data_IF_914064075667
#
_entry.id   IF_914064075667
#
_cell.length_a   1.000
_cell.length_b   1.000
_cell.length_c   1.000
_cell.angle_alpha   90.00
_cell.angle_beta   90.00
_cell.angle_gamma   90.00
#
_symmetry.space_group_name_H-M   'P 1'
#
loop_
_entity.id
_entity.type
_entity.pdbx_description
1 polymer ?
#
# COMPACT_ATOMS: atom_id res chain seq x y z
N UNK A 1 -0.62 -18.20 -22.09
CA UNK A 1 -1.26 -16.84 -21.23
C UNK A 1 -2.38 -17.80 -20.94
N UNK A 2 -3.37 -18.68 -21.32
CA UNK A 2 -4.42 -18.97 -21.03
C UNK A 2 -4.35 -19.98 -19.66
N UNK A 3 -2.78 -20.81 -20.14
CA UNK A 3 -2.74 -22.18 -18.72
C UNK A 3 -1.91 -21.46 -17.76
N UNK A 4 -1.21 -19.94 -18.11
CA UNK A 4 -0.43 -19.20 -17.11
C UNK A 4 -1.41 -18.91 -16.12
N UNK A 5 -3.29 -17.88 -16.47
CA UNK A 5 -3.67 -18.05 -15.71
C UNK A 5 -4.60 -18.99 -15.00
N UNK A 6 -4.65 -19.97 -15.89
CA UNK A 6 -5.51 -21.03 -15.03
C UNK A 6 -4.67 -21.67 -13.48
N UNK A 7 -3.05 -21.35 -14.08
CA UNK A 7 -2.06 -21.86 -12.96
C UNK A 7 -1.65 -20.82 -12.02
N UNK A 8 -2.02 -19.56 -12.26
CA UNK A 8 -2.17 -18.69 -11.37
C UNK A 8 -3.10 -18.34 -10.52
N UNK A 9 -4.22 -18.31 -11.04
CA UNK A 9 -5.66 -17.72 -10.25
C UNK A 9 -5.61 -18.86 -9.19
N UNK A 10 -5.89 -18.15 -7.73
CA UNK A 10 -6.26 -18.96 -6.96
C UNK A 10 -7.82 -19.27 -6.81
N UNK A 11 -7.51 -20.37 -6.43
CA UNK A 11 -9.24 -21.19 -6.09
C UNK A 11 -9.82 -20.69 -5.15
N UNK A 12 -10.25 -19.52 -5.23
CA UNK A 12 -11.36 -19.35 -3.60
C UNK A 12 -12.18 -20.44 -2.87
N UNK A 13 -12.61 -21.17 -4.38
CA UNK A 13 -13.84 -22.48 -3.37
C UNK A 13 -12.95 -23.11 -2.21
N UNK A 14 -11.53 -22.88 -2.29
CA UNK A 14 -10.58 -23.35 -1.46
C UNK A 14 -9.89 -23.39 -0.47
N UNK A 15 -10.36 -21.89 -0.03
CA UNK A 15 -10.21 -20.55 0.68
C UNK A 15 -10.97 -20.67 1.90
N UNK A 16 -11.92 -21.37 2.05
CA UNK A 16 -12.44 -21.53 3.61
C UNK A 16 -11.87 -21.38 4.47
N UNK A 17 -10.68 -22.10 5.08
CA UNK A 17 -9.73 -21.37 5.85
C UNK A 17 -8.99 -20.27 6.55
N UNK A 18 -9.32 -19.30 5.42
CA UNK A 18 -8.68 -18.24 5.69
C UNK A 18 -9.95 -17.08 5.81
N UNK A 19 -11.66 -17.81 5.16
CA UNK A 19 -12.22 -17.12 5.57
C UNK A 19 -12.53 -17.20 7.29
N UNK A 20 -12.17 -18.33 7.68
CA UNK A 20 -12.32 -18.58 9.16
C UNK A 20 -11.40 -17.55 10.39
N UNK A 21 -10.27 -17.71 9.44
CA UNK A 21 -9.18 -17.25 10.32
C UNK A 21 -9.69 -15.87 10.11
N UNK A 22 -10.00 -15.15 8.92
CA UNK A 22 -10.60 -13.92 8.78
C UNK A 22 -11.30 -13.37 10.24
N UNK A 23 -12.62 -13.93 9.91
CA UNK A 23 -13.53 -13.81 11.23
C UNK A 23 -13.07 -13.59 12.31
N UNK A 24 -12.38 -14.58 12.69
CA UNK A 24 -11.56 -14.96 14.12
C UNK A 24 -10.71 -13.91 14.65
N UNK A 25 -10.02 -13.25 13.19
CA UNK A 25 -8.85 -12.04 13.61
C UNK A 25 -10.31 -11.10 14.02
N UNK A 26 -10.83 -10.69 13.23
CA UNK A 26 -12.13 -9.67 12.99
C UNK A 26 -12.81 -9.63 14.09
N UNK A 27 -13.36 -10.61 14.91
CA UNK A 27 -13.99 -10.88 16.29
C UNK A 27 -13.29 -10.24 17.26
N UNK A 28 -11.46 -11.03 17.29
CA UNK A 28 -10.73 -10.75 18.32
C UNK A 28 -10.66 -9.43 18.57
N UNK A 29 -10.30 -8.51 17.26
CA UNK A 29 -10.18 -6.92 17.23
C UNK A 29 -11.12 -6.74 17.58
N UNK A 30 -12.61 -6.13 17.26
CA UNK A 30 -13.77 -6.11 17.60
C UNK A 30 -13.51 -5.98 19.33
N UNK A 31 -13.02 -6.82 19.96
CA UNK A 31 -13.09 -7.02 21.35
C UNK A 31 -11.65 -6.04 21.91
N UNK A 32 -11.58 -5.40 21.11
CA UNK A 32 -9.83 -4.80 22.02
C UNK A 32 -10.23 -3.58 23.09
N UNK A 33 -9.67 -3.35 24.47
CA UNK A 33 -10.08 -2.83 25.26
C UNK A 33 -9.74 -1.87 25.29
N UNK A 34 -10.07 -0.65 25.19
CA UNK A 34 -10.20 0.70 25.23
C UNK A 34 -9.36 0.96 26.65
N UNK A 35 -8.87 2.30 26.53
CA UNK A 35 -8.02 2.68 27.81
C UNK A 35 -8.04 4.69 27.31
N UNK A 36 -7.98 5.39 28.26
CA UNK A 36 -7.55 6.89 28.07
C UNK A 36 -6.44 6.89 28.02
N UNK A 37 -6.36 8.39 27.70
CA UNK A 37 -5.13 9.03 27.31
C UNK A 37 -3.83 8.57 28.20
N UNK A 38 -2.08 7.71 27.76
CA UNK A 38 -1.62 7.80 28.29
C UNK A 38 -0.64 8.62 27.60
N UNK A 39 1.13 8.89 28.06
CA UNK A 39 1.98 8.91 27.15
C UNK A 39 3.02 8.08 26.80
N UNK A 40 3.50 8.45 25.69
CA UNK A 40 4.21 7.62 25.33
C UNK A 40 5.14 6.53 25.57
N UNK A 41 5.60 6.97 26.86
CA UNK A 41 6.57 6.08 27.71
C UNK A 41 6.00 5.14 28.26
N UNK A 42 5.16 5.37 28.93
CA UNK A 42 3.60 4.74 29.91
C UNK A 42 3.36 3.77 28.83
N UNK A 43 2.62 4.36 27.91
CA UNK A 43 2.04 3.55 27.19
C UNK A 43 2.71 2.60 26.53
N UNK A 44 4.40 2.72 26.42
CA UNK A 44 5.05 1.75 25.59
C UNK A 44 5.39 0.54 26.71
N UNK A 45 5.88 1.19 27.86
CA UNK A 45 6.09 0.78 29.05
C UNK A 45 4.91 -0.27 29.45
N UNK A 46 3.64 -0.07 29.06
CA UNK A 46 2.40 -1.01 29.76
C UNK A 46 2.21 -2.35 28.96
N UNK A 47 2.37 -1.98 27.62
CA UNK A 47 2.17 -2.80 26.39
C UNK A 47 3.27 -4.14 26.92
N UNK A 48 4.51 -3.34 26.98
CA UNK A 48 5.67 -4.73 27.42
C UNK A 48 5.39 -5.34 28.55
N UNK A 49 5.10 -4.76 29.12
CA UNK A 49 4.96 -5.36 30.86
C UNK A 49 3.62 -6.16 30.68
N UNK A 50 2.55 -5.78 30.05
CA UNK A 50 1.22 -6.61 30.06
C UNK A 50 1.58 -7.75 29.06
N UNK A 51 2.13 -7.35 27.84
CA UNK A 51 1.84 -8.19 26.78
C UNK A 51 2.86 -8.94 26.30
N UNK A 52 4.14 -8.30 26.73
CA UNK A 52 5.49 -8.61 26.36
C UNK A 52 5.93 -8.10 24.41
N UNK A 53 5.01 -7.00 24.12
CA UNK A 53 4.66 -6.54 22.89
C UNK A 53 5.48 -5.13 23.08
N UNK A 54 6.68 -5.12 22.29
CA UNK A 54 7.62 -3.64 21.85
C UNK A 54 6.68 -2.71 20.61
N UNK A 55 6.30 -1.48 21.00
CA UNK A 55 5.80 -0.49 20.28
C UNK A 55 7.31 -0.53 18.87
N UNK A 56 6.84 -0.69 17.79
CA UNK A 56 7.32 -0.59 16.51
C UNK A 56 7.19 1.01 16.15
N UNK A 57 7.61 2.24 17.22
CA UNK A 57 7.97 3.14 16.50
C UNK A 57 8.89 3.55 15.60
N UNK A 58 8.15 4.28 14.76
CA UNK A 58 9.00 5.21 13.85
C UNK A 58 10.14 5.47 14.39
N UNK A 59 11.99 5.44 13.60
CA UNK A 59 13.21 5.55 14.60
C UNK A 59 13.53 7.63 14.60
N UNK A 60 12.09 8.20 13.80
CA UNK A 60 12.73 9.43 14.16
C UNK A 60 12.19 9.75 15.76
N UNK A 61 12.84 10.89 16.68
CA UNK A 61 12.54 11.05 18.60
C UNK A 61 11.09 11.58 18.55
N UNK A 62 10.70 10.87 19.37
CA UNK A 62 9.65 11.66 19.67
C UNK A 62 9.58 12.64 20.50
N UNK A 63 8.85 13.46 20.39
CA UNK A 63 8.80 14.59 20.91
C UNK A 63 8.68 15.27 22.58
N UNK A 64 9.95 15.33 23.08
CA UNK A 64 10.00 14.61 24.63
C UNK A 64 8.90 15.70 25.45
N UNK A 65 7.98 16.57 24.89
CA UNK A 65 7.37 17.82 25.60
C UNK A 65 6.12 17.77 24.38
N UNK A 66 5.81 17.05 23.34
CA UNK A 66 4.63 16.80 22.93
C UNK A 66 3.32 16.57 23.77
N UNK A 67 2.68 16.82 24.12
CA UNK A 67 1.35 16.05 24.58
C UNK A 67 0.74 15.06 23.34
N UNK A 68 1.38 14.32 23.16
CA UNK A 68 1.28 13.51 22.32
C UNK A 68 0.88 12.32 23.10
N UNK A 69 -0.67 12.11 23.45
CA UNK A 69 -0.81 11.16 24.43
C UNK A 69 -1.37 9.85 23.37
N UNK A 70 -1.73 8.50 23.84
CA UNK A 70 -1.23 7.59 23.49
C UNK A 70 -3.12 7.25 24.14
N UNK A 71 -3.85 6.88 22.90
CA UNK A 71 -5.65 6.36 23.90
C UNK A 71 -5.58 5.34 22.75
N UNK A 72 -6.57 4.00 23.29
CA UNK A 72 -6.55 2.98 22.61
C UNK A 72 -8.34 3.04 22.51
N UNK A 73 -9.23 2.58 21.24
CA UNK A 73 -10.48 2.52 21.37
C UNK A 73 -10.50 1.35 19.89
N UNK A 74 -11.80 0.82 20.13
CA UNK A 74 -12.06 -0.34 18.83
C UNK A 74 -12.18 0.11 17.75
N UNK A 75 -11.75 -0.84 16.76
CA UNK A 75 -11.69 -0.37 15.16
C UNK A 75 -13.26 0.30 14.91
N UNK A 76 -12.95 1.21 14.22
CA UNK A 76 -14.25 1.93 13.99
C UNK A 76 -14.90 1.13 12.29
N UNK A 77 -13.78 0.48 11.80
CA UNK A 77 -14.38 -0.52 10.27
C UNK A 77 -12.84 -1.48 10.07
N UNK A 78 -13.17 -2.31 9.44
CA UNK A 78 -12.61 -3.44 8.96
C UNK A 78 -12.69 -4.42 7.79
N UNK A 79 -12.38 -4.06 6.41
CA UNK A 79 -12.21 -4.63 5.17
C UNK A 79 -11.41 -5.14 4.55
N UNK A 80 -11.29 -6.45 4.15
CA UNK A 80 -10.53 -7.18 3.28
C UNK A 80 -10.32 -6.25 1.69
N UNK A 81 -8.97 -5.80 1.46
CA UNK A 81 -8.59 -4.65 0.29
C UNK A 81 -7.61 -5.43 -0.40
N UNK A 82 -7.33 -4.65 -1.35
CA UNK A 82 -6.64 -4.93 -2.69
C UNK A 82 -7.08 -5.87 -3.51
N UNK A 83 -6.23 -6.88 -3.91
CA UNK A 83 -6.43 -7.69 -4.85
C UNK A 83 -7.55 -8.90 -4.43
N UNK A 84 -7.26 -8.99 -3.60
CA UNK A 84 -8.19 -10.33 -3.41
C UNK A 84 -9.39 -10.22 -3.25
N UNK A 85 -10.19 -9.24 -2.46
CA UNK A 85 -11.13 -9.04 -2.23
C UNK A 85 -12.41 -8.86 -4.09
N UNK A 86 -11.29 -8.18 -5.01
CA UNK A 86 -11.70 -8.32 -6.14
C UNK A 86 -11.03 -8.96 -7.38
N UNK A 87 -11.03 -10.27 -6.79
CA UNK A 87 -10.61 -11.95 -7.43
C UNK A 87 -9.49 -11.73 -8.63
N UNK A 88 -8.58 -10.92 -8.51
CA UNK A 88 -7.26 -10.78 -9.19
C UNK A 88 -6.06 -10.74 -8.23
N UNK A 89 -6.25 -11.44 -6.91
CA UNK A 89 -5.33 -12.11 -6.50
C UNK A 89 -4.57 -13.33 -7.21
N UNK A 90 -3.24 -13.50 -7.20
CA UNK A 90 -2.56 -14.61 -7.99
C UNK A 90 -1.51 -15.03 -7.08
N UNK A 91 -1.36 -16.55 -7.61
CA UNK A 91 -0.01 -16.85 -6.80
C UNK A 91 0.93 -17.16 -7.40
N UNK A 92 2.04 -16.87 -6.71
CA UNK A 92 3.43 -16.31 -7.20
C UNK A 92 4.40 -17.52 -6.48
N UNK A 93 5.32 -17.65 -6.72
CA UNK A 93 6.54 -18.66 -5.85
C UNK A 93 7.03 -17.85 -4.81
N UNK A 94 6.29 -16.72 -4.67
CA UNK A 94 6.65 -15.82 -3.67
C UNK A 94 5.26 -16.03 -2.68
N UNK A 95 4.48 -16.75 -2.57
CA UNK A 95 2.84 -16.59 -2.16
C UNK A 95 2.15 -15.25 -2.83
N UNK A 96 1.19 -14.70 -1.83
CA UNK A 96 0.19 -13.98 -1.69
C UNK A 96 0.27 -12.94 -0.64
N UNK A 97 -0.24 -11.79 -0.80
CA UNK A 97 -0.76 -11.54 0.64
C UNK A 97 -2.37 -10.85 0.44
N UNK A 98 -2.85 -10.52 1.52
CA UNK A 98 -4.08 -10.96 1.61
C UNK A 98 -4.02 -9.67 2.80
N UNK A 99 -4.91 -8.60 2.13
CA UNK A 99 -4.32 -6.59 3.00
C UNK A 99 -6.20 -7.04 3.87
N UNK A 100 -6.15 -6.90 4.99
CA UNK A 100 -6.88 -6.56 5.98
C UNK A 100 -6.74 -4.52 6.54
N UNK A 101 -7.14 -3.60 6.01
CA UNK A 101 -7.38 -2.34 6.89
C UNK A 101 -8.32 -2.14 8.01
N UNK A 102 -8.15 -2.23 8.99
CA UNK A 102 -8.69 -1.78 10.20
C UNK A 102 -8.32 0.02 10.47
N UNK A 103 -9.67 0.20 10.10
CA UNK A 103 -9.95 1.69 10.68
C UNK A 103 -9.77 2.32 12.05
N UNK A 104 -8.93 2.98 12.24
CA UNK A 104 -8.70 3.70 13.43
C UNK A 104 -9.82 4.81 14.04
N UNK A 105 -10.40 4.76 14.63
CA UNK A 105 -11.21 5.92 14.73
C UNK A 105 -11.09 7.13 15.20
N UNK A 106 -11.72 7.80 14.55
CA UNK A 106 -11.39 9.64 13.65
C UNK A 106 -10.99 10.52 15.06
N UNK A 107 -11.75 9.81 16.46
CA UNK A 107 -11.64 10.40 17.52
C UNK A 107 -10.28 10.35 18.25
N UNK A 108 -9.38 9.10 18.07
CA UNK A 108 -8.05 8.96 18.40
C UNK A 108 -7.55 10.20 17.82
N UNK A 109 -7.74 11.34 16.58
CA UNK A 109 -7.06 11.88 16.31
C UNK A 109 -7.01 13.50 16.25
N UNK A 110 -6.32 14.54 16.59
CA UNK A 110 -6.28 15.75 16.51
C UNK A 110 -6.25 16.08 15.35
N UNK A 111 -6.49 17.61 14.79
CA UNK A 111 -6.65 18.57 13.60
C UNK A 111 -4.74 18.45 13.26
N UNK A 112 -3.78 19.01 14.28
CA UNK A 112 -2.34 18.58 14.30
C UNK A 112 -1.72 17.40 14.23
N UNK A 113 -2.27 16.29 14.17
CA UNK A 113 -1.48 14.71 14.11
C UNK A 113 -0.88 14.46 13.00
N UNK A 114 -1.28 15.23 11.84
CA UNK A 114 -0.32 15.35 10.57
C UNK A 114 0.91 15.83 10.99
N UNK A 115 1.75 16.31 11.67
CA UNK A 115 3.24 17.39 12.18
C UNK A 115 3.63 16.45 12.93
N UNK A 116 4.61 16.39 12.51
CA UNK A 116 6.31 15.67 13.12
C UNK A 116 5.62 14.61 13.61
N UNK A 117 5.71 13.39 12.81
CA UNK A 117 5.17 12.07 12.94
C UNK A 117 4.22 11.55 13.61
N UNK A 118 3.38 12.54 14.51
CA UNK A 118 2.18 12.55 15.58
C UNK A 118 1.39 10.85 15.22
N UNK A 119 0.54 10.94 13.88
CA UNK A 119 -0.40 10.57 13.24
C UNK A 119 0.61 8.89 13.03
N UNK A 120 1.83 9.04 12.61
CA UNK A 120 3.30 7.43 12.62
C UNK A 120 2.92 7.10 14.19
N UNK A 121 3.49 7.60 15.31
CA UNK A 121 3.38 7.31 16.85
C UNK A 121 1.62 6.74 16.91
N UNK A 122 0.81 7.43 17.03
CA UNK A 122 -0.24 6.95 17.31
C UNK A 122 -0.96 5.36 16.40
N UNK A 123 -0.08 5.27 15.23
CA UNK A 123 -0.45 3.83 14.18
C UNK A 123 0.36 3.60 14.77
N UNK A 124 1.28 3.25 15.19
CA UNK A 124 2.52 2.42 15.59
C UNK A 124 1.91 1.89 16.72
N UNK A 125 1.69 2.55 17.64
CA UNK A 125 1.21 2.07 19.28
C UNK A 125 -0.52 1.37 19.08
N UNK A 126 -1.15 1.80 18.03
CA UNK A 126 -2.13 1.32 17.88
C UNK A 126 -2.45 -0.20 17.56
N UNK A 127 -1.12 -0.56 16.23
CA UNK A 127 -0.78 -1.38 16.00
C UNK A 127 -0.62 -2.41 16.60
N UNK A 128 0.37 -1.95 17.81
CA UNK A 128 1.05 -2.89 18.64
C UNK A 128 -0.21 -2.98 19.48
N UNK A 129 -1.20 -2.35 20.07
CA UNK A 129 -2.21 -3.15 21.19
C UNK A 129 -3.21 -4.04 19.82
N UNK A 130 -3.27 -3.89 19.10
CA UNK A 130 -4.05 -5.09 18.14
C UNK A 130 -3.23 -6.20 18.36
N UNK A 131 -1.58 -6.13 18.04
CA UNK A 131 -1.19 -7.59 18.12
C UNK A 131 -0.68 -8.02 19.47
N UNK A 132 -0.97 -7.27 20.64
CA UNK A 132 -0.97 -7.77 21.92
C UNK A 132 -2.37 -8.43 22.16
N UNK A 133 -3.72 -7.87 21.37
CA UNK A 133 -4.78 -8.30 21.65
C UNK A 133 -4.42 -9.76 20.71
N UNK A 134 -4.16 -9.89 19.50
CA UNK A 134 -3.91 -11.09 19.25
C UNK A 134 -3.32 -11.95 19.48
N UNK A 135 -2.10 -11.78 19.82
CA UNK A 135 -1.12 -12.23 20.73
C UNK A 135 -1.71 -13.26 21.96
N UNK A 136 -2.43 -12.18 22.68
CA UNK A 136 -3.24 -12.65 24.24
C UNK A 136 -4.58 -13.39 24.16
N UNK A 137 -4.82 -13.73 22.36
CA UNK A 137 -5.99 -14.54 22.09
C UNK A 137 -5.75 -16.13 21.95
N UNK A 138 -6.71 -16.92 22.12
CA UNK A 138 -6.71 -18.69 21.35
C UNK A 138 -5.75 -18.17 20.29
N UNK A 139 -5.56 -17.30 19.21
CA UNK A 139 -5.45 -16.98 17.82
C UNK A 139 -3.53 -17.06 18.15
N UNK A 140 -2.86 -16.62 19.21
CA UNK A 140 -2.02 -16.13 19.41
C UNK A 140 -0.81 -17.68 19.72
N UNK A 141 -1.48 -18.55 19.89
CA UNK A 141 -0.86 -20.05 19.91
C UNK A 141 -0.99 -20.79 18.28
N UNK A 142 -1.52 -20.20 17.88
CA UNK A 142 -2.22 -20.97 16.02
C UNK A 142 -1.09 -19.75 15.17
N UNK A 143 -1.21 -18.71 15.06
CA UNK A 143 -0.74 -18.04 14.56
C UNK A 143 0.97 -16.80 14.76
N UNK A 144 1.36 -17.32 13.84
CA UNK A 144 2.73 -16.31 13.62
C UNK A 144 2.42 -14.99 13.71
N UNK A 145 2.70 -14.14 14.45
CA UNK A 145 2.25 -12.52 13.86
C UNK A 145 3.46 -11.88 14.07
N UNK A 146 3.78 -11.21 13.22
CA UNK A 146 5.65 -10.11 13.52
C UNK A 146 4.71 -8.80 12.68
N UNK A 147 5.29 -8.20 13.45
CA UNK A 147 5.76 -6.81 12.36
C UNK A 147 6.57 -6.17 11.67
N UNK A 148 6.50 -5.80 10.51
CA UNK A 148 6.51 -5.83 9.31
C UNK A 148 6.58 -4.07 8.46
N UNK A 149 7.79 -3.48 8.43
CA UNK A 149 7.52 -2.24 7.23
C UNK A 149 6.84 -2.55 5.85
N UNK A 150 5.85 -1.20 5.90
CA UNK A 150 4.90 -1.57 4.79
C UNK A 150 6.28 -1.28 3.74
N UNK A 151 6.67 -2.32 2.80
CA UNK A 151 7.23 -1.36 1.25
C UNK A 151 8.72 -0.88 1.74
N UNK A 152 8.93 -1.58 2.98
CA UNK A 152 10.65 -0.96 3.66
C UNK A 152 10.01 0.40 4.53
N UNK A 153 9.23 1.07 4.71
CA UNK A 153 8.98 2.12 5.24
C UNK A 153 8.97 1.74 6.72
N UNK A 154 9.89 1.91 7.84
CA UNK A 154 9.96 1.97 9.02
C UNK A 154 8.62 2.83 9.64
N UNK A 155 8.01 3.86 8.93
CA UNK A 155 6.93 4.88 9.96
C UNK A 155 5.84 4.17 9.73
N UNK A 156 5.44 2.94 8.47
CA UNK A 156 4.09 2.74 8.38
C UNK A 156 4.28 0.91 8.58
N UNK A 157 4.51 0.61 9.97
CA UNK A 157 4.52 -0.74 10.38
C UNK A 157 3.32 -1.48 9.92
N UNK A 158 3.57 -3.03 9.87
CA UNK A 158 2.12 -3.81 9.55
C UNK A 158 2.52 -4.99 10.69
N UNK A 159 1.32 -5.56 10.83
CA UNK A 159 1.15 -7.16 11.13
C UNK A 159 1.36 -7.93 10.01
N UNK A 160 2.09 -8.73 10.14
CA UNK A 160 2.40 -10.40 9.23
C UNK A 160 1.82 -10.98 9.71
N UNK A 161 1.15 -12.17 9.51
CA UNK A 161 -0.22 -13.32 9.95
C UNK A 161 0.27 -14.17 8.83
N UNK A 162 0.93 -15.52 9.30
CA UNK A 162 0.89 -16.35 8.70
C UNK A 162 0.68 -17.83 9.92
N UNK A 163 0.40 -18.97 9.31
CA UNK A 163 -0.32 -19.92 10.19
C UNK A 163 1.47 -20.96 10.78
N UNK A 164 1.02 -21.10 11.86
CA UNK A 164 2.37 -21.81 12.55
C UNK A 164 2.17 -23.37 11.99
N UNK A 165 3.16 -24.10 12.11
CA UNK A 165 3.57 -25.55 11.60
C UNK A 165 2.20 -26.52 12.00
N UNK A 166 2.23 -25.60 14.05
CA UNK A 166 1.44 -26.75 14.71
C UNK A 166 0.11 -26.06 14.87
N UNK A 167 -0.72 -25.34 14.03
CA UNK A 167 -1.97 -25.23 13.70
C UNK A 167 -3.13 -25.91 13.58
N UNK A 168 -4.20 -26.39 13.71
CA UNK A 168 -4.98 -27.26 13.69
C UNK A 168 -5.62 -26.65 11.90
N UNK A 169 -6.07 -27.87 11.66
CA UNK A 169 -5.88 -27.71 9.89
C UNK A 169 -7.71 -26.40 9.49
N UNK A 170 -7.98 -26.45 10.29
CA UNK A 170 -9.16 -25.34 10.65
C UNK A 170 -8.89 -24.07 10.62
N UNK A 171 -7.08 -23.54 10.85
CA UNK A 171 -6.56 -22.01 11.21
C UNK A 171 -5.26 -22.72 10.52
N UNK A 172 -4.63 -23.49 9.97
CA UNK A 172 -3.63 -24.03 9.19
C UNK A 172 -3.81 -23.82 7.44
N UNK A 173 -3.06 -22.33 7.10
CA UNK A 173 -3.55 -21.63 6.00
C UNK A 173 -2.42 -21.44 4.96
N UNK A 174 -0.79 -22.35 5.42
CA UNK A 174 0.33 -22.37 5.01
C UNK A 174 0.18 -22.95 3.24
N UNK A 175 -0.13 -23.70 2.93
CA UNK A 175 -0.30 -24.57 1.88
C UNK A 175 -0.89 -23.68 1.16
N UNK A 176 -1.49 -22.68 1.37
CA UNK A 176 -2.32 -21.78 0.48
C UNK A 176 -1.59 -20.67 -0.16
N UNK A 177 0.01 -20.41 0.45
CA UNK A 177 1.09 -19.58 -0.05
C UNK A 177 0.42 -18.04 0.75
N UNK A 178 -0.47 -18.27 1.11
CA UNK A 178 -1.29 -16.52 1.67
C UNK A 178 -0.15 -16.22 2.98
N UNK A 179 -0.22 -15.02 3.01
CA UNK A 179 0.18 -13.97 4.05
C UNK A 179 -0.89 -12.70 4.27
N UNK A 180 -1.70 -13.12 5.61
CA UNK A 180 -2.46 -12.29 5.73
C UNK A 180 -1.56 -10.66 6.43
N UNK A 181 -2.21 -9.80 6.26
CA UNK A 181 -1.40 -7.95 6.64
C UNK A 181 -2.87 -7.44 7.21
N UNK A 182 -2.29 -6.85 8.46
CA UNK A 182 -3.46 -6.02 9.15
C UNK A 182 -2.53 -4.52 8.93
N UNK A 183 -3.55 -3.34 8.58
CA UNK A 183 -3.06 -2.41 8.06
C UNK A 183 -3.88 -1.25 8.59
N UNK A 184 -3.28 -0.40 9.73
CA UNK A 184 -3.84 0.81 10.13
C UNK A 184 -4.47 1.40 9.24
N UNK A 185 -5.48 1.79 8.99
CA UNK A 185 -5.95 2.92 8.32
C UNK A 185 -7.02 4.03 8.86
N UNK A 186 -7.07 5.00 7.94
CA UNK A 186 -7.64 6.67 9.03
C UNK A 186 -8.82 6.88 8.02
N UNK A 187 -10.57 7.53 8.55
CA UNK A 187 -10.64 7.85 7.89
C UNK A 187 -10.62 9.29 7.19
N UNK A 188 -11.42 9.40 6.04
CA UNK A 188 -10.66 10.53 5.50
C UNK A 188 -11.76 12.22 6.06
N UNK A 189 -11.81 12.11 7.14
CA UNK A 189 -12.27 13.16 8.02
C UNK A 189 -11.42 12.98 8.84
N UNK A 190 -10.69 12.49 9.85
CA UNK A 190 -10.02 12.60 10.65
C UNK A 190 -9.03 13.10 10.44
N UNK A 191 -8.37 14.02 9.54
CA UNK A 191 -7.27 14.60 9.30
C UNK A 191 -7.83 15.42 7.74
N UNK A 192 -7.42 16.94 8.16
CA UNK A 192 -8.28 17.70 7.11
C UNK A 192 -6.85 16.97 5.62
N UNK A 193 -7.34 16.68 4.83
CA UNK A 193 -6.21 16.73 3.56
C UNK A 193 -5.79 18.70 2.53
N UNK A 194 -6.48 18.92 2.66
CA UNK A 194 -5.60 20.19 2.36
C UNK A 194 -4.53 20.96 3.08
N UNK A 195 -4.51 19.89 4.10
CA UNK A 195 -2.85 20.07 5.00
C UNK A 195 -1.93 18.72 4.23
N UNK A 196 -2.21 18.13 3.69
CA UNK A 196 -1.59 16.99 3.02
C UNK A 196 -1.02 17.38 1.67
N UNK A 197 -1.44 18.15 0.87
CA UNK A 197 -0.72 19.09 -0.31
C UNK A 197 0.72 18.32 -0.51
N UNK A 198 1.14 18.70 -1.11
CA UNK A 198 2.51 18.32 -1.81
C UNK A 198 3.78 19.09 -1.55
N UNK A 199 3.09 20.40 -1.84
CA UNK A 199 3.70 21.97 -1.21
C UNK A 199 3.85 21.75 -0.05
N UNK A 200 2.70 21.18 1.09
CA UNK A 200 2.64 21.53 2.88
C UNK A 200 3.99 20.78 3.79
N UNK A 201 4.50 21.26 4.19
CA UNK A 201 4.80 20.84 5.10
C UNK A 201 4.67 20.05 6.47
N UNK A 202 4.88 19.02 6.52
CA UNK A 202 4.51 17.84 7.64
C UNK A 202 5.28 17.83 8.66
N UNK A 203 6.95 17.97 8.50
CA UNK A 203 7.88 17.63 9.41
C UNK A 203 8.19 19.57 9.73
N UNK A 204 8.42 19.84 10.56
CA UNK A 204 9.28 21.36 10.96
C UNK A 204 10.47 20.56 10.66
N UNK A 205 11.70 21.38 10.32
CA UNK A 205 13.21 21.70 9.84
C UNK A 205 13.73 21.64 11.73
N UNK A 206 13.31 22.41 12.63
CA UNK A 206 13.82 22.24 13.70
C UNK A 206 13.82 21.53 14.84
N UNK A 207 11.79 20.60 14.38
CA UNK A 207 12.13 19.00 15.00
C UNK A 207 13.01 17.99 14.10
N UNK A 208 13.68 18.18 13.49
CA UNK A 208 14.61 17.14 12.99
C UNK A 208 15.88 17.60 13.95
N UNK A 209 16.01 18.86 13.89
CA UNK A 209 17.74 19.17 14.46
C UNK A 209 17.51 19.04 16.15
N UNK A 210 16.54 19.35 16.68
CA UNK A 210 16.27 19.17 18.08
C UNK A 210 14.64 18.74 18.25
N UNK A 211 14.77 17.71 19.03
CA UNK A 211 13.10 17.28 19.23
C UNK A 211 12.31 18.02 20.34
N UNK A 212 13.26 19.11 21.39
CA UNK A 212 12.47 20.20 21.85
C UNK A 212 12.53 21.06 21.11
N UNK A 213 12.23 21.02 19.78
CA UNK A 213 11.37 22.40 18.94
C UNK A 213 10.30 22.67 19.39
N UNK A 214 10.43 24.34 20.02
CA UNK A 214 8.93 24.96 20.02
C UNK A 214 8.68 26.24 19.11
N UNK A 215 8.36 25.94 18.58
CA UNK A 215 8.07 26.74 17.34
C UNK A 215 7.46 28.01 18.16
N UNK A 216 8.75 29.17 17.95
CA UNK A 216 8.13 30.54 17.93
C UNK A 216 7.49 31.31 17.23
N UNK A 217 6.87 32.70 17.37
CA UNK A 217 5.98 33.11 16.67
C UNK A 217 6.75 34.03 15.33
N UNK A 218 8.29 33.71 16.18
CA UNK A 218 8.94 34.77 14.15
C UNK A 218 9.87 33.76 14.00
N UNK A 219 9.71 31.90 14.12
CA UNK A 219 10.38 31.42 13.18
C UNK A 219 9.99 30.78 11.70
N UNK A 220 9.87 32.30 10.78
CA UNK A 220 9.48 32.20 9.44
C UNK A 220 10.86 31.24 8.81
N UNK A 221 10.61 29.99 9.44
CA UNK A 221 11.84 28.96 8.73
C UNK A 221 11.49 28.33 7.66
N UNK A 222 11.84 28.26 6.67
CA UNK A 222 11.59 28.00 5.46
C UNK A 222 10.37 26.57 5.38
N UNK A 223 9.72 26.48 5.60
CA UNK A 223 8.74 25.25 5.53
C UNK A 223 9.02 24.29 4.55
N UNK A 224 10.23 23.31 4.54
CA UNK A 224 10.42 22.58 3.20
C UNK A 224 9.31 22.11 3.14
N UNK A 225 8.52 21.46 1.71
CA UNK A 225 7.55 20.63 1.32
C UNK A 225 8.15 19.31 1.45
N UNK A 226 7.03 18.58 2.44
CA UNK A 226 7.56 16.86 2.64
C UNK A 226 5.96 16.22 2.05
N UNK A 227 6.23 15.67 0.34
CA UNK A 227 5.58 15.57 -0.06
C UNK A 227 5.53 14.07 0.02
N UNK A 228 5.91 12.97 -0.08
CA UNK A 228 6.17 11.83 0.05
C UNK A 228 5.83 11.79 1.75
N UNK A 229 5.95 12.13 2.59
CA UNK A 229 5.25 12.34 4.03
C UNK A 229 3.77 12.49 4.01
N UNK A 230 3.12 13.44 3.04
CA UNK A 230 1.81 13.50 2.85
C UNK A 230 1.45 12.60 2.20
N UNK A 231 1.68 12.12 1.23
CA UNK A 231 1.39 10.86 0.51
C UNK A 231 1.05 9.48 1.47
N UNK A 232 1.81 9.02 2.22
CA UNK A 232 1.76 7.81 3.48
C UNK A 232 0.91 8.48 4.09
N UNK A 233 0.22 9.37 4.46
CA UNK A 233 -0.96 9.91 5.76
C UNK A 233 -2.17 9.38 4.45
N UNK A 234 -2.06 10.45 3.02
CA UNK A 234 -2.99 9.93 2.44
C UNK A 234 -3.50 8.52 1.66
N UNK A 235 -2.58 8.00 1.49
CA UNK A 235 -2.94 6.57 1.15
C UNK A 235 -3.45 5.23 2.43
N UNK A 236 -3.02 5.92 3.61
CA UNK A 236 -3.53 4.95 4.67
C UNK A 236 -5.54 5.67 4.76
N UNK A 237 -5.17 6.75 4.03
CA UNK A 237 -7.06 7.48 4.17
C UNK A 237 -7.84 6.44 2.92
N UNK A 238 -7.37 6.36 1.81
CA UNK A 238 -7.58 6.16 0.60
C UNK A 238 -8.15 5.06 -0.12
N UNK A 239 -7.37 3.74 1.52
CA UNK A 239 -8.04 2.24 0.61
C UNK A 239 -9.13 1.81 0.41
N UNK A 240 -10.35 2.11 0.51
CA UNK A 240 -11.59 1.91 0.27
C UNK A 240 -11.90 2.36 -0.82
N UNK A 241 -11.49 4.02 -0.82
CA UNK A 241 -11.82 4.56 -2.07
C UNK A 241 -11.13 3.72 -3.07
N UNK A 242 -10.31 3.10 -3.44
CA UNK A 242 -9.64 3.09 -4.31
C UNK A 242 -9.80 1.30 -4.27
N UNK A 243 -10.39 0.79 -3.56
CA UNK A 243 -10.97 -0.49 -3.65
C UNK A 243 -12.17 -0.55 -4.54
N UNK A 244 -13.26 0.38 -4.38
CA UNK A 244 -14.40 0.70 -5.10
C UNK A 244 -14.54 1.07 -6.21
N UNK A 245 -13.18 2.14 -6.48
CA UNK A 245 -12.85 2.58 -7.90
C UNK A 245 -12.51 1.25 -8.37
N UNK A 246 -11.70 0.63 -8.11
CA UNK A 246 -11.16 -0.52 -8.87
C UNK A 246 -12.10 -1.65 -9.51
N UNK A 247 -13.13 -1.83 -8.02
CA UNK A 247 -13.99 -2.71 -8.31
C UNK A 247 -15.11 -2.07 -9.57
N UNK A 248 -16.02 -0.82 -9.83
CA UNK A 248 -15.90 -0.70 -11.06
C UNK A 248 -15.49 -0.86 -12.17
N UNK A 249 -13.98 -0.34 -11.72
CA UNK A 249 -13.55 -1.25 -13.17
C UNK A 249 -13.27 -2.33 -13.63
N UNK A 250 -13.47 -3.29 -13.14
CA UNK A 250 -13.37 -4.65 -13.23
C UNK A 250 -14.85 -4.82 -14.10
N UNK A 251 -15.86 -4.48 -13.47
CA UNK A 251 -17.32 -4.46 -14.08
C UNK A 251 -17.32 -3.90 -15.04
N UNK A 252 -16.69 -3.04 -15.73
CA UNK A 252 -16.67 -2.26 -16.62
C UNK A 252 -15.78 -2.89 -18.19
N UNK A 253 -15.05 -3.70 -17.59
CA UNK A 253 -13.84 -4.37 -18.34
C UNK A 253 -13.22 -5.76 -18.19
N UNK A 254 -13.86 -6.50 -18.85
CA UNK A 254 -13.70 -8.18 -18.28
C UNK A 254 -12.83 -8.73 -18.56
N UNK A 255 -11.35 -7.98 -19.52
CA UNK A 255 -10.09 -8.65 -18.99
C UNK A 255 -9.39 -7.75 -18.47
N UNK A 256 -10.03 -6.79 -17.37
CA UNK A 256 -8.95 -6.03 -16.44
C UNK A 256 -8.51 -6.76 -15.45
N UNK A 257 -9.17 -8.38 -15.31
CA UNK A 257 -8.70 -8.95 -13.81
C UNK A 257 -7.50 -9.84 -14.18
N UNK A 258 -7.76 -10.45 -15.13
CA UNK A 258 -7.01 -10.99 -15.93
C UNK A 258 -5.65 -10.62 -16.29
N UNK A 259 -5.95 -9.27 -16.66
CA UNK A 259 -4.21 -8.30 -16.87
C UNK A 259 -3.94 -8.34 -15.71
N UNK A 260 -4.36 -7.97 -14.71
CA UNK A 260 -3.11 -7.12 -13.33
C UNK A 260 -3.04 -8.92 -13.03
N UNK A 261 -3.64 -10.41 -13.39
CA UNK A 261 -2.78 -11.35 -13.09
C UNK A 261 -1.12 -11.52 -13.89
N UNK A 262 -1.56 -11.55 -15.04
CA UNK A 262 -0.22 -11.13 -15.89
C UNK A 262 0.24 -10.11 -15.46
N UNK A 263 0.34 -9.00 -15.08
CA UNK A 263 0.99 -8.23 -14.42
C UNK A 263 1.56 -8.89 -13.22
N UNK A 264 1.32 -9.09 -12.58
CA UNK A 264 2.03 -9.55 -10.92
C UNK A 264 2.69 -10.66 -11.25
N UNK A 265 2.82 -11.54 -12.18
CA UNK A 265 3.35 -12.88 -12.48
C UNK A 265 4.87 -11.81 -13.04
N UNK A 266 4.77 -11.31 -13.80
CA UNK A 266 5.89 -10.44 -14.80
C UNK A 266 6.71 -9.61 -13.72
N UNK A 267 5.76 -8.90 -12.90
CA UNK A 267 6.40 -8.20 -11.45
C UNK A 267 7.33 -8.74 -10.70
N UNK A 268 6.61 -10.08 -10.44
CA UNK A 268 7.24 -10.56 -9.50
C UNK A 268 8.57 -11.65 -9.45
N UNK A 269 8.99 -11.45 -11.17
CA UNK A 269 9.83 -12.07 -12.18
C UNK A 269 10.93 -11.09 -11.70
N UNK A 270 10.59 -9.71 -11.92
CA UNK A 270 11.57 -8.64 -11.63
C UNK A 270 11.80 -7.88 -9.98
N UNK A 271 11.15 -9.00 -9.53
CA UNK A 271 11.70 -8.56 -7.95
C UNK A 271 10.78 -7.38 -7.47
N UNK A 272 9.66 -7.22 -8.09
CA UNK A 272 8.65 -6.69 -7.59
C UNK A 272 7.11 -7.10 -6.61
N UNK A 273 8.09 -7.14 -5.48
CA UNK A 273 7.03 -8.23 -4.51
C UNK A 273 7.83 -8.19 -3.54
N UNK A 274 6.64 -8.19 -2.19
CA UNK A 274 6.34 -7.54 -0.70
C UNK A 274 7.13 -8.81 -0.01
N UNK A 275 8.27 -9.47 -0.51
CA UNK A 275 9.23 -10.53 0.51
C UNK A 275 10.63 -10.09 -0.21
N UNK A 276 11.02 -9.47 -1.64
CA UNK A 276 12.10 -8.77 -1.99
C UNK A 276 12.94 -7.66 -1.41
N UNK A 277 14.13 -8.02 -0.98
CA UNK A 277 15.08 -7.40 0.00
C UNK A 277 15.11 -5.97 -0.18
N UNK A 278 15.44 -5.92 -1.62
CA UNK A 278 14.73 -4.41 -2.27
C UNK A 278 13.75 -3.66 -2.09
N UNK A 279 13.87 -2.37 -1.40
CA UNK A 279 12.41 -1.82 -1.70
C UNK A 279 11.80 -0.67 -2.62
N UNK A 280 11.85 -1.56 -3.76
CA UNK A 280 10.68 -1.33 -4.68
C UNK A 280 9.64 -0.15 -4.62
N UNK A 281 9.16 0.36 -4.45
CA UNK A 281 7.88 1.07 -4.27
C UNK A 281 6.73 0.93 -5.30
N UNK A 282 7.31 0.90 -6.57
CA UNK A 282 5.87 0.51 -7.23
C UNK A 282 4.94 -0.96 -6.70
N UNK A 283 4.47 -1.19 -6.97
CA UNK A 283 3.16 -2.23 -7.04
C UNK A 283 2.80 -2.72 -7.74
N UNK A 284 1.79 -3.82 -7.87
CA UNK A 284 0.48 -4.19 -8.35
C UNK A 284 -0.50 -3.51 -8.32
N UNK A 285 -0.72 -2.95 -7.54
CA UNK A 285 -1.61 -2.01 -7.42
C UNK A 285 -1.46 -0.57 -7.84
N UNK A 286 -0.32 -0.09 -8.36
CA UNK A 286 0.14 1.09 -9.06
C UNK A 286 -0.30 0.89 -10.50
N UNK A 287 0.14 -0.16 -10.86
CA UNK A 287 -0.45 -1.11 -11.95
C UNK A 287 -1.46 -1.33 -12.85
N UNK A 288 -2.54 -1.78 -11.27
CA UNK A 288 -4.00 -1.78 -11.19
C UNK A 288 -4.58 -0.74 -11.75
N UNK A 289 -4.22 0.09 -10.90
CA UNK A 289 -4.68 1.69 -11.31
C UNK A 289 -4.16 2.38 -12.44
N UNK A 290 -3.23 2.17 -12.84
CA UNK A 290 -2.55 2.66 -14.29
C UNK A 290 -3.55 2.11 -15.66
N UNK A 291 -3.60 0.85 -15.34
CA UNK A 291 -4.62 0.63 -16.10
C UNK A 291 -5.89 0.62 -16.29
N UNK A 292 -6.38 0.99 -15.42
CA UNK A 292 -7.60 1.44 -14.84
C UNK A 292 -7.61 3.20 -15.39
N UNK A 293 -6.42 3.66 -15.20
CA UNK A 293 -6.22 5.35 -16.02
C UNK A 293 -6.39 5.20 -17.61
N UNK A 294 -5.84 3.76 -18.08
CA UNK A 294 -5.70 4.10 -19.63
C UNK A 294 -7.15 3.20 -20.26
N UNK A 295 -7.91 2.74 -19.21
CA UNK A 295 -9.66 2.13 -20.08
C UNK A 295 -10.23 3.05 -19.60
N UNK A 296 -10.12 3.82 -18.66
CA UNK A 296 -11.50 4.65 -18.11
C UNK A 296 -11.22 6.37 -18.73
N UNK A 297 -10.27 6.57 -18.63
CA UNK A 297 -10.12 8.13 -18.51
C UNK A 297 -9.42 8.46 -20.39
N UNK A 298 -7.98 7.66 -20.18
CA UNK A 298 -7.09 8.00 -21.17
C UNK A 298 -6.56 9.49 -21.17
N UNK A 299 -6.05 9.47 -22.12
CA UNK A 299 -4.72 10.66 -22.36
C UNK A 299 -4.73 11.05 -23.75
N UNK A 300 -5.05 9.80 -24.70
CA UNK A 300 -4.92 10.42 -26.11
C UNK A 300 -5.53 11.34 -27.31
N UNK A 301 -5.32 11.93 -28.51
CA UNK A 301 -5.94 12.83 -28.43
C UNK A 301 -7.61 12.90 -28.20
N UNK A 302 -7.47 14.24 -28.09
CA UNK A 302 -9.30 14.97 -28.23
C UNK A 302 -10.02 14.04 -26.74
N UNK A 303 -9.06 13.71 -25.41
CA UNK A 303 -9.42 13.07 -24.50
C UNK A 303 -9.81 11.31 -24.48
N UNK A 304 -9.05 10.88 -25.61
CA UNK A 304 -9.55 9.27 -26.37
C UNK A 304 -9.20 8.19 -25.02
N UNK A 305 -9.79 7.37 -25.09
CA UNK A 305 -9.41 6.07 -23.63
C UNK A 305 -8.02 5.72 -25.13
N UNK A 306 -6.88 5.25 -24.38
CA UNK A 306 -5.81 4.65 -24.86
C UNK A 306 -5.59 3.40 -24.99
N UNK A 307 -6.58 2.58 -24.31
CA UNK A 307 -7.08 1.43 -24.34
C UNK A 307 -8.58 1.18 -24.52
N UNK A 308 -8.69 0.07 -25.39
CA UNK A 308 -10.38 -0.32 -24.89
C UNK A 308 -10.76 -0.88 -24.12
N UNK A 309 -11.80 -1.00 -23.89
CA UNK A 309 -12.77 -2.08 -22.54
C UNK A 309 -12.94 -3.48 -23.05
N UNK A 310 -13.13 -3.35 -24.59
CA UNK A 310 -13.36 -5.14 -25.12
C UNK A 310 -11.88 -5.13 -25.57
N UNK A 311 -10.91 -5.13 -24.88
CA UNK A 311 -9.50 -5.84 -25.48
C UNK A 311 -9.14 -6.74 -24.40
N UNK A 312 -8.31 -8.11 -24.85
CA UNK A 312 -8.05 -9.24 -24.12
C UNK A 312 -7.02 -9.16 -23.06
N UNK A 313 -7.41 -9.20 -22.11
CA UNK A 313 -6.33 -9.28 -21.34
C UNK A 313 -4.80 -9.17 -21.59
N UNK A 314 -4.58 -10.22 -22.61
CA UNK A 314 -3.06 -9.90 -23.25
C UNK A 314 -2.92 -8.54 -24.16
N UNK A 315 -3.86 -7.94 -24.50
CA UNK A 315 -4.16 -6.60 -25.20
C UNK A 315 -3.57 -5.58 -24.54
N UNK A 316 -4.11 -5.82 -23.02
CA UNK A 316 -4.57 -5.02 -21.65
C UNK A 316 -2.65 -4.82 -20.97
N UNK A 317 -2.66 -6.14 -21.17
CA UNK A 317 -1.29 -6.31 -20.77
C UNK A 317 -0.25 -5.84 -21.36
N UNK A 318 -0.04 -5.69 -22.65
CA UNK A 318 0.81 -5.53 -24.02
C UNK A 318 0.91 -3.85 -23.79
N UNK A 319 -0.61 -3.71 -23.90
CA UNK A 319 -0.24 -2.25 -23.97
C UNK A 319 -0.22 -0.86 -22.65
N UNK A 320 0.06 -1.94 -21.44
CA UNK A 320 -0.17 -0.77 -20.11
C UNK A 320 1.45 -1.36 -20.55
N UNK A 321 2.19 -1.97 -21.02
CA UNK A 321 4.11 -2.06 -20.63
C UNK A 321 4.13 -1.58 -21.76
N UNK A 322 3.57 -1.36 -22.99
CA UNK A 322 4.24 -0.26 -23.92
C UNK A 322 3.92 1.34 -23.36
N UNK A 323 2.75 1.58 -23.19
CA UNK A 323 2.77 2.51 -22.23
C UNK A 323 3.44 2.93 -20.81
N UNK A 324 3.93 2.45 -20.11
CA UNK A 324 5.03 2.83 -19.10
C UNK A 324 6.78 2.41 -19.60
N UNK A 325 6.80 1.72 -20.94
CA UNK A 325 7.90 2.31 -21.63
C UNK A 325 8.11 3.23 -22.75
N UNK A 326 6.97 3.79 -22.69
CA UNK A 326 7.13 5.18 -24.08
C UNK A 326 6.61 6.10 -23.12
N UNK A 327 5.62 6.93 -22.11
CA UNK A 327 4.98 7.84 -21.97
C UNK A 327 6.38 8.50 -20.85
N UNK A 328 6.55 9.75 -20.63
CA UNK A 328 7.40 10.57 -19.95
C UNK A 328 6.80 11.19 -19.05
N UNK A 329 6.51 10.57 -17.87
CA UNK A 329 5.49 10.92 -16.81
C UNK A 329 6.48 12.07 -16.15
N UNK A 330 7.25 12.29 -16.13
CA UNK A 330 7.42 13.43 -15.53
C UNK A 330 7.24 14.94 -15.99
N UNK A 331 7.16 14.74 -17.66
CA UNK A 331 6.86 16.15 -18.61
C UNK A 331 5.65 15.87 -18.74
N UNK A 332 4.89 14.59 -18.74
CA UNK A 332 3.49 14.48 -19.16
C UNK A 332 2.40 13.78 -17.86
N UNK A 333 2.33 14.90 -16.78
CA UNK A 333 1.50 14.46 -15.92
C UNK A 333 0.09 13.89 -15.93
N UNK A 334 -0.19 12.01 -15.55
CA UNK A 334 -1.47 11.96 -15.65
C UNK A 334 -2.35 12.19 -14.32
N UNK A 335 -3.69 12.42 -14.68
CA UNK A 335 -5.13 12.66 -13.45
C UNK A 335 -6.15 11.74 -13.92
N UNK A 336 -6.96 11.20 -13.03
CA UNK A 336 -7.93 10.80 -12.79
C UNK A 336 -9.38 12.09 -13.19
N UNK A 337 -8.73 13.04 -12.56
CA UNK A 337 -9.69 14.38 -12.28
C UNK A 337 -9.30 15.32 -13.68
N UNK A 338 -10.21 15.94 -14.74
CA UNK A 338 -10.14 16.44 -15.40
C UNK A 338 -9.70 18.22 -14.84
N UNK A 339 -8.89 19.39 -15.21
CA UNK A 339 -8.86 20.37 -14.79
C UNK A 339 -8.34 20.29 -13.34
N UNK A 340 -7.67 19.39 -12.76
CA UNK A 340 -6.89 19.46 -11.59
C UNK A 340 -6.56 20.72 -11.61
N UNK A 341 -6.49 22.00 -10.94
CA UNK A 341 -6.32 22.93 -10.28
C UNK A 341 -4.41 22.81 -9.79
N UNK A 342 -4.38 22.17 -9.12
CA UNK A 342 -3.07 22.30 -8.59
C UNK A 342 -2.48 21.12 -9.01
N UNK A 343 -2.58 20.45 -10.07
CA UNK A 343 -1.48 19.82 -10.95
C UNK A 343 -0.02 19.82 -11.12
N UNK A 344 0.36 21.22 -11.08
CA UNK A 344 1.46 21.84 -11.56
C UNK A 344 2.55 21.53 -10.31
N UNK A 345 1.28 21.53 -9.02
CA UNK A 345 2.25 21.48 -7.69
C UNK A 345 2.36 20.13 -7.27
N UNK A 346 1.88 18.65 -7.85
CA UNK A 346 2.49 17.22 -7.99
C UNK A 346 3.94 17.35 -8.56
N UNK A 347 3.84 17.99 -10.07
CA UNK A 347 4.74 17.69 -10.63
C UNK A 347 6.15 18.66 -10.35
N UNK A 348 6.02 19.40 -9.42
CA UNK A 348 7.26 19.86 -8.69
C UNK A 348 7.86 19.50 -7.94
N UNK A 349 6.72 18.41 -7.38
CA UNK A 349 7.66 17.58 -5.91
C UNK A 349 7.29 16.07 -6.11
N UNK A 350 7.77 15.55 -7.21
CA UNK A 350 7.80 14.24 -8.19
C UNK A 350 8.55 14.02 -9.35
N UNK A 351 8.75 12.75 -8.89
CA UNK A 351 9.43 12.46 -10.39
C UNK A 351 8.56 11.74 -11.89
N UNK A 352 7.66 11.41 -11.17
CA UNK A 352 6.77 10.91 -11.62
C UNK A 352 4.98 11.18 -11.41
N UNK A 353 4.08 11.70 -12.00
CA UNK A 353 2.95 11.82 -11.59
C UNK A 353 1.79 11.10 -12.19
N UNK A 354 1.13 10.75 -11.61
CA UNK A 354 -0.57 9.98 -11.34
C UNK A 354 -1.54 10.34 -10.59
N UNK A 355 -2.07 11.60 -10.64
CA UNK A 355 -3.07 11.30 -9.30
C UNK A 355 -4.40 10.71 -9.86
N UNK A 356 -4.66 10.00 -8.09
CA UNK A 356 -5.75 9.76 -8.26
C UNK A 356 -6.79 9.85 -8.11
N UNK A 357 -8.32 9.52 -8.99
CA UNK A 357 -9.32 9.06 -8.52
C UNK A 357 -10.19 10.54 -7.55
N UNK A 358 -9.72 10.56 -6.51
CA UNK A 358 -9.89 11.85 -5.19
C UNK A 358 -8.80 13.33 -5.74
N UNK A 359 -8.02 13.20 -6.49
CA UNK A 359 -7.65 14.68 -6.93
C UNK A 359 -6.41 14.50 -5.71
N UNK A 360 -6.16 14.27 -4.55
CA UNK A 360 -5.75 13.95 -3.79
C UNK A 360 -4.48 13.11 -3.50
N UNK A 361 -3.78 12.12 -4.02
CA UNK A 361 -2.88 11.07 -4.17
C UNK A 361 -2.34 11.18 -5.63
N UNK A 362 -0.92 11.23 -5.03
CA UNK A 362 -0.54 11.31 -6.27
C UNK A 362 0.12 9.19 -6.24
N UNK A 363 -0.36 9.03 -7.29
CA UNK A 363 -0.02 7.06 -6.58
C UNK A 363 1.55 6.89 -7.09
N UNK A 364 2.19 7.50 -7.90
CA UNK A 364 3.71 7.60 -7.93
C UNK A 364 4.34 8.21 -6.87
N UNK A 365 4.19 8.54 -6.10
CA UNK A 365 5.11 10.03 -5.14
C UNK A 365 6.01 9.43 -4.59
N UNK A 366 5.84 8.02 -4.28
CA UNK A 366 7.19 7.29 -3.55
C UNK A 366 8.36 6.52 -5.15
N UNK A 367 7.79 6.56 -6.07
CA UNK A 367 8.97 6.02 -6.77
C UNK A 367 9.98 7.13 -7.23
N UNK A 368 11.01 6.70 -6.85
CA UNK A 368 12.33 7.04 -7.21
C UNK A 368 12.75 7.08 -8.54
N UNK A 369 13.03 8.08 -9.51
CA UNK A 369 13.64 7.68 -10.36
C UNK A 369 14.26 6.98 -11.25
N UNK A 370 15.43 6.22 -10.76
CA UNK A 370 16.35 5.15 -11.07
C UNK A 370 15.48 4.11 -11.03
N UNK A 371 13.96 3.59 -9.71
CA UNK A 371 13.19 2.50 -10.23
C UNK A 371 12.59 2.87 -11.35
N UNK A 372 12.01 4.11 -11.59
CA UNK A 372 11.42 4.69 -12.69
C UNK A 372 11.89 3.64 -14.12
N UNK A 373 12.82 4.46 -14.20
CA UNK A 373 13.96 4.23 -15.32
C UNK A 373 13.78 2.77 -15.77
N UNK A 374 14.80 2.00 -14.48
CA UNK A 374 14.35 0.50 -14.76
C UNK A 374 13.68 -0.05 -15.11
N UNK A 375 12.17 0.43 -14.35
CA UNK A 375 10.50 -0.31 -14.70
C UNK A 375 10.02 0.00 -16.42
N UNK A 376 10.60 1.27 -17.02
CA UNK A 376 10.74 1.32 -18.22
C UNK A 376 11.34 0.76 -18.88
N UNK A 377 12.51 0.45 -18.32
CA UNK A 377 13.78 -0.66 -19.18
C UNK A 377 12.78 -2.02 -19.61
N UNK A 378 12.27 -2.19 -17.96
CA UNK A 378 11.98 -3.82 -18.45
C UNK A 378 10.93 -4.03 -18.84
N UNK A 379 10.04 -2.87 -19.37
CA UNK A 379 8.28 -2.55 -19.89
C UNK A 379 9.04 -2.47 -21.50
N UNK A 380 9.77 -1.83 -21.73
CA UNK A 380 10.21 -1.76 -23.54
C UNK A 380 11.32 -3.25 -23.89
N UNK A 381 11.86 -4.01 -23.19
CA UNK A 381 12.11 -5.37 -23.37
C UNK A 381 11.07 -6.25 -23.67
N UNK A 382 9.80 -6.27 -22.57
CA UNK A 382 8.97 -7.16 -22.54
C UNK A 382 8.25 -6.89 -23.75
N UNK A 383 7.80 -5.72 -24.22
CA UNK A 383 7.10 -5.46 -25.45
C UNK A 383 7.69 -5.75 -26.81
N UNK A 384 9.04 -5.92 -26.73
CA UNK A 384 10.08 -6.29 -27.96
C UNK A 384 10.03 -7.75 -28.11
N UNK A 385 9.98 -8.76 -26.95
CA UNK A 385 9.60 -10.00 -26.80
C UNK A 385 8.32 -10.41 -27.07
N UNK A 386 7.41 -9.99 -26.73
CA UNK A 386 5.87 -9.95 -27.06
C UNK A 386 5.61 -9.44 -28.74
N UNK A 387 6.03 -8.78 -29.16
CA UNK A 387 6.35 -8.72 -30.42
C UNK A 387 7.42 -9.32 -31.43
N UNK A 388 8.18 -10.48 -31.16
CA UNK A 388 9.18 -10.89 -31.82
C UNK A 388 8.13 -11.72 -32.20
N UNK A 389 8.04 -12.46 -33.71
CA UNK A 389 7.49 -13.18 -34.54
C UNK A 389 8.23 -14.40 -34.55
N UNK A 390 10.06 -14.74 -34.56
CA UNK A 390 10.96 -15.58 -34.78
C UNK A 390 11.04 -17.08 -33.32
N UNK A 391 10.16 -16.13 -31.87
CA UNK A 391 10.73 -16.80 -30.58
C UNK A 391 10.18 -17.03 -29.85
N UNK A 392 9.30 -17.80 -29.14
CA UNK A 392 8.44 -18.03 -28.22
C UNK A 392 9.11 -17.46 -26.59
N UNK A 393 8.97 -16.17 -26.05
CA UNK A 393 9.54 -15.50 -24.96
C UNK A 393 8.51 -15.94 -23.97
N UNK A 394 8.21 -16.36 -23.55
CA UNK A 394 7.18 -16.96 -22.53
C UNK A 394 7.36 -17.57 -21.31
N UNK A 395 8.62 -17.96 -21.36
CA UNK A 395 9.52 -18.39 -19.94
C UNK A 395 10.08 -17.38 -19.81
N UNK A 396 10.84 -16.47 -20.72
CA UNK A 396 11.82 -15.11 -20.37
C UNK A 396 10.50 -14.33 -19.62
N UNK A 397 9.52 -14.41 -19.72
CA UNK A 397 8.71 -12.90 -19.50
C UNK A 397 8.35 -13.62 -18.06
N UNK A 398 7.62 -14.65 -17.88
CA UNK A 398 6.90 -15.14 -16.71
C UNK A 398 7.08 -16.10 -16.06
N UNK A 399 8.32 -17.08 -16.30
CA UNK A 399 8.67 -17.86 -15.48
C UNK A 399 10.57 -17.76 -15.24
N UNK A 400 10.93 -16.71 -15.55
CA UNK A 400 12.80 -16.63 -15.76
C UNK A 400 13.05 -15.59 -14.82
N UNK A 401 13.05 -15.44 -13.33
CA UNK A 401 14.04 -14.61 -12.51
C UNK A 401 14.77 -13.48 -12.82
N UNK A 402 14.58 -12.15 -13.27
CA UNK A 402 15.60 -11.26 -13.75
C UNK A 402 16.31 -10.88 -12.50
N UNK A 403 17.66 -11.71 -12.16
CA UNK A 403 18.32 -11.24 -11.82
C UNK A 403 18.84 -9.51 -11.28
N UNK A 404 18.73 -9.23 -10.34
CA UNK A 404 19.03 -7.81 -9.83
C UNK A 404 20.72 -7.69 -10.30
N UNK A 405 21.07 -7.94 -11.15
CA UNK A 405 22.15 -6.68 -11.57
C UNK A 405 22.59 -6.04 -10.52
N UNK A 406 23.71 -5.92 -10.22
CA UNK A 406 24.46 -5.01 -9.41
C UNK A 406 24.39 -3.39 -9.72
N UNK A 407 22.81 -2.77 -9.51
CA UNK A 407 22.61 -1.27 -9.63
C UNK A 407 23.55 -0.36 -9.06
#
# INVERSE_FOLDING_TARGET
>A
MVELLRETRLPYAKLEVLHTVLAEIKSTLENVNPHEEMSIEEAAKTLKQKSKVEVPFPPEVPPPNAKLMMKMEPPSRMNVVGSFPLKYAARTRHGYNLDMIVEMPAELFQKQDNINYRYFYKRAYYLAALAAQLRGSPLGKMLDIRFHPLRGDQKRPVLLITALPTSPSSYNFADTGATIRILPSLSMDAIQTTRLLPSRSGVRVGYLESPNYIPTADTSQELLPTPIYNALILEDMLFTAHLAYVHRVIQDCPGFADACILAKVWLSQRGYHSTHPTTRQFTSFNWAMLLAYLVQVGGGPNGARLLSRQFTPYQLFRGTLHFIGTHDFAKEPLSFVSDLPNLAEFQSHSAAVIVDPSGKLNLFQGLSQPELLHLQHEARQAVQWLDDPRCDHFFALFLTPVQDGAL
#
